data_IF_072347473818
#
_entry.id   IF_072347473818
#
_cell.length_a   1.000
_cell.length_b   1.000
_cell.length_c   1.000
_cell.angle_alpha   90.00
_cell.angle_beta   90.00
_cell.angle_gamma   90.00
#
_symmetry.space_group_name_H-M   'P 1'
#
loop_
_entity.id
_entity.type
_entity.pdbx_description
1 polymer ?
#
# COMPACT_ATOMS: atom_id res chain seq x y z
N UNK A 1 -1.45 25.80 -21.99
CA UNK A 1 -0.14 26.41 -22.64
C UNK A 1 0.61 27.13 -21.35
N UNK A 2 1.57 26.41 -21.08
CA UNK A 2 1.48 25.95 -19.82
C UNK A 2 3.05 26.01 -19.25
N UNK A 3 3.81 26.57 -17.84
CA UNK A 3 4.64 26.95 -18.03
C UNK A 3 5.86 25.96 -17.77
N UNK A 4 5.85 25.14 -18.77
CA UNK A 4 6.40 24.33 -19.91
C UNK A 4 7.42 24.88 -20.78
N UNK A 5 6.93 26.55 -21.39
CA UNK A 5 7.61 26.89 -22.12
C UNK A 5 8.24 28.02 -21.56
N UNK A 6 8.57 28.58 -20.25
CA UNK A 6 9.18 29.30 -19.16
C UNK A 6 10.26 28.63 -18.34
N UNK A 7 10.04 26.95 -17.79
CA UNK A 7 10.66 26.31 -17.52
C UNK A 7 12.21 26.00 -17.85
N UNK A 8 12.62 26.56 -19.17
CA UNK A 8 13.62 26.09 -19.58
C UNK A 8 14.69 27.65 -19.72
N UNK A 9 13.74 28.43 -19.25
CA UNK A 9 14.93 29.88 -18.88
C UNK A 9 15.73 30.12 -17.47
N UNK A 10 14.79 29.36 -16.78
CA UNK A 10 15.43 29.24 -15.10
C UNK A 10 16.94 28.13 -14.74
N UNK A 11 17.49 29.11 -14.59
CA UNK A 11 18.78 28.85 -14.14
C UNK A 11 19.08 27.98 -12.57
N UNK A 12 18.25 28.16 -11.47
CA UNK A 12 18.16 28.36 -10.38
C UNK A 12 16.82 27.29 -10.04
N UNK A 13 16.86 25.67 -9.21
CA UNK A 13 15.61 25.31 -9.42
C UNK A 13 14.36 25.62 -8.45
N UNK A 14 15.47 26.23 -7.62
CA UNK A 14 14.12 26.66 -6.54
C UNK A 14 13.39 27.67 -6.68
N UNK A 15 13.99 28.61 -7.65
CA UNK A 15 13.32 29.61 -8.14
C UNK A 15 12.06 29.57 -9.14
N UNK A 16 12.57 28.23 -9.78
CA UNK A 16 11.39 27.31 -10.40
C UNK A 16 10.85 26.98 -10.01
N UNK A 17 10.94 25.95 -8.89
CA UNK A 17 9.46 25.36 -8.13
C UNK A 17 9.08 26.11 -7.03
N UNK A 18 9.07 27.67 -7.07
CA UNK A 18 8.51 28.57 -6.43
C UNK A 18 7.66 28.98 -7.39
N UNK A 19 7.45 29.34 -8.34
CA UNK A 19 7.08 29.99 -9.18
C UNK A 19 6.15 29.16 -10.52
N UNK A 20 6.53 27.72 -10.27
CA UNK A 20 5.96 26.77 -10.59
C UNK A 20 4.30 26.95 -9.37
N UNK A 21 4.96 26.67 -8.30
CA UNK A 21 3.98 26.49 -7.41
C UNK A 21 2.89 27.61 -7.13
N UNK A 22 2.74 28.83 -7.60
CA UNK A 22 2.51 29.97 -7.26
C UNK A 22 1.58 29.97 -9.00
N UNK A 23 2.03 29.67 -9.93
CA UNK A 23 1.14 29.51 -11.17
C UNK A 23 0.53 27.90 -10.90
N UNK A 24 0.50 27.33 -10.52
CA UNK A 24 -0.50 25.66 -10.02
C UNK A 24 -1.16 26.16 -8.78
N UNK A 25 -1.11 26.71 -8.23
CA UNK A 25 -2.18 27.20 -6.79
C UNK A 25 -2.73 28.39 -7.55
N UNK A 26 -2.08 29.79 -7.86
CA UNK A 26 -2.97 30.56 -7.80
C UNK A 26 -2.76 31.04 -6.33
N UNK A 27 -4.03 32.11 -6.37
CA UNK A 27 -4.25 32.33 -4.89
C UNK A 27 -4.80 31.39 -3.80
N UNK A 28 -4.45 30.16 -4.52
CA UNK A 28 -5.15 29.04 -2.97
C UNK A 28 -4.16 28.70 -1.88
N UNK A 29 -4.40 28.95 -0.90
CA UNK A 29 -3.79 28.68 -0.17
C UNK A 29 -3.40 26.88 0.24
N UNK A 30 -1.53 26.69 -0.54
CA UNK A 30 -1.04 25.34 -0.57
C UNK A 30 -1.49 24.82 0.73
N UNK A 31 -2.14 23.24 0.45
CA UNK A 31 -2.27 22.50 1.71
C UNK A 31 -0.81 21.03 1.48
N UNK A 32 -0.42 20.77 2.93
CA UNK A 32 0.77 19.85 2.83
C UNK A 32 0.35 18.77 3.51
N UNK A 33 0.18 17.89 2.89
CA UNK A 33 1.89 17.08 1.96
C UNK A 33 1.07 17.40 0.78
N UNK A 34 1.96 18.27 -0.01
CA UNK A 34 1.81 17.97 -1.79
C UNK A 34 1.73 17.35 -2.03
N UNK A 35 0.29 16.55 -3.05
CA UNK A 35 0.21 15.33 -3.49
C UNK A 35 1.03 15.46 -5.09
N UNK A 36 2.45 14.94 -5.36
CA UNK A 36 2.50 15.25 -6.09
C UNK A 36 2.40 14.40 -7.66
N UNK A 37 1.44 13.40 -7.10
CA UNK A 37 0.57 12.21 -8.15
C UNK A 37 -0.36 12.76 -8.98
N UNK A 38 -0.94 13.71 -8.45
CA UNK A 38 -1.34 15.10 -8.86
C UNK A 38 -0.97 16.12 -9.52
N UNK A 39 -0.36 16.37 -9.34
CA UNK A 39 1.17 17.27 -10.45
C UNK A 39 0.77 16.73 -11.07
N UNK A 40 1.83 15.67 -11.47
CA UNK A 40 1.86 14.47 -12.99
C UNK A 40 0.70 14.33 -13.50
N UNK A 41 -0.49 14.06 -12.65
CA UNK A 41 -1.79 14.30 -13.70
C UNK A 41 -2.41 15.37 -14.19
N UNK A 42 -2.52 16.87 -13.64
CA UNK A 42 -2.49 17.53 -14.02
C UNK A 42 -1.86 18.55 -14.94
N UNK A 43 -0.52 17.92 -15.21
CA UNK A 43 0.35 18.39 -16.35
C UNK A 43 0.38 17.44 -17.00
N UNK A 44 -0.52 16.32 -17.42
CA UNK A 44 -1.10 15.74 -18.56
C UNK A 44 0.36 14.48 -18.48
N UNK A 45 0.62 13.94 -17.86
CA UNK A 45 1.89 12.90 -17.34
C UNK A 45 1.72 12.03 -16.92
N UNK A 46 1.06 10.58 -17.38
CA UNK A 46 0.52 9.22 -17.15
C UNK A 46 1.99 9.26 -15.88
N UNK A 47 2.10 8.38 -14.87
CA UNK A 47 2.84 7.66 -14.27
C UNK A 47 2.40 5.94 -14.41
N UNK A 48 3.61 4.98 -13.75
CA UNK A 48 3.50 4.14 -13.89
C UNK A 48 4.11 3.23 -12.54
N UNK A 49 3.86 2.49 -12.02
CA UNK A 49 4.58 1.54 -10.82
C UNK A 49 5.45 0.51 -11.21
N UNK A 50 6.87 0.37 -10.70
CA UNK A 50 7.00 -1.20 -11.49
C UNK A 50 8.25 -1.18 -10.36
N UNK A 51 8.75 -2.78 -10.40
CA UNK A 51 9.85 -3.32 -10.07
C UNK A 51 11.24 -3.47 -10.61
N UNK A 52 11.76 -1.81 -10.72
CA UNK A 52 12.75 -1.29 -10.83
C UNK A 52 14.28 -2.14 -10.42
N UNK A 53 15.00 -3.16 -10.78
CA UNK A 53 16.23 -3.87 -9.94
C UNK A 53 17.38 -2.44 -9.61
N UNK A 54 17.48 -1.22 -10.73
CA UNK A 54 18.61 -0.63 -10.42
C UNK A 54 18.04 0.95 -11.15
N UNK A 55 16.76 1.21 -10.73
CA UNK A 55 16.69 2.40 -11.06
C UNK A 55 15.11 3.21 -10.20
N UNK A 56 15.81 4.41 -9.86
CA UNK A 56 14.67 4.69 -9.23
C UNK A 56 13.28 5.39 -9.95
N UNK A 57 13.31 5.01 -11.10
CA UNK A 57 12.09 5.83 -11.86
C UNK A 57 12.87 6.12 -13.48
N UNK A 58 11.82 6.47 -14.49
CA UNK A 58 12.33 6.55 -15.74
C UNK A 58 11.48 7.67 -16.06
N UNK A 59 11.44 8.45 -17.01
CA UNK A 59 10.37 9.27 -17.96
C UNK A 59 10.57 9.32 -19.10
N UNK A 60 9.79 8.70 -19.75
CA UNK A 60 9.23 9.00 -21.30
C UNK A 60 8.66 9.79 -21.81
N UNK A 61 9.50 10.45 -22.60
CA UNK A 61 8.42 11.54 -23.53
C UNK A 61 7.59 11.36 -24.43
N UNK A 62 6.84 12.41 -24.58
CA UNK A 62 5.83 11.69 -25.86
C UNK A 62 6.40 12.31 -27.11
N UNK A 63 6.33 11.23 -28.02
CA UNK A 63 7.13 11.30 -29.67
C UNK A 63 6.25 11.75 -30.72
N UNK A 64 4.85 12.19 -30.38
CA UNK A 64 4.13 12.75 -31.48
C UNK A 64 2.83 13.32 -30.64
N UNK A 65 2.13 14.28 -30.96
CA UNK A 65 1.05 14.77 -30.74
C UNK A 65 -0.08 14.00 -29.78
N UNK A 66 -0.08 12.53 -30.79
CA UNK A 66 -1.27 11.71 -30.13
C UNK A 66 -0.38 10.59 -28.86
N UNK A 67 0.66 11.07 -28.82
CA UNK A 67 1.39 10.17 -27.74
C UNK A 67 1.29 10.60 -26.16
N UNK A 68 1.48 10.30 -25.05
CA UNK A 68 1.15 10.90 -23.69
C UNK A 68 2.40 10.50 -22.83
N UNK A 69 3.13 11.55 -22.39
CA UNK A 69 4.18 11.01 -22.07
C UNK A 69 4.28 10.12 -20.14
N UNK A 70 5.04 9.48 -19.76
CA UNK A 70 4.85 8.29 -18.92
C UNK A 70 6.06 8.80 -18.14
N UNK A 71 5.56 8.40 -16.97
CA UNK A 71 6.55 8.68 -15.84
C UNK A 71 6.59 7.00 -14.86
N UNK A 72 7.88 5.81 -14.84
CA UNK A 72 7.83 5.13 -14.31
C UNK A 72 8.43 5.41 -12.97
N UNK A 73 7.66 4.84 -11.94
CA UNK A 73 8.49 5.36 -10.52
C UNK A 73 8.65 3.59 -9.81
N UNK A 74 9.68 3.34 -8.77
CA UNK A 74 10.12 1.75 -8.20
C UNK A 74 8.91 1.79 -7.42
N UNK A 75 8.51 1.06 -7.17
CA UNK A 75 7.52 0.81 -6.19
C UNK A 75 8.11 0.15 -5.21
N UNK A 76 9.22 -0.56 -4.90
CA UNK A 76 10.44 -1.41 -3.99
C UNK A 76 10.18 -0.03 -3.18
N UNK A 77 10.36 1.16 -3.64
CA UNK A 77 11.18 2.49 -3.16
C UNK A 77 10.18 2.47 -1.80
N UNK A 78 10.49 3.47 -0.38
CA UNK A 78 9.28 4.12 0.39
C UNK A 78 8.66 5.03 -1.01
N UNK A 79 7.27 5.35 -0.22
CA UNK A 79 6.31 6.47 -0.54
C UNK A 79 7.09 7.69 -0.41
N UNK A 80 7.97 8.14 0.49
CA UNK A 80 8.70 9.56 0.29
C UNK A 80 9.57 9.68 -0.64
N UNK A 81 10.06 8.47 -1.05
CA UNK A 81 10.95 8.65 -2.02
C UNK A 81 10.35 8.08 -3.84
N UNK A 82 9.18 7.60 -3.49
CA UNK A 82 8.61 7.56 -4.78
C UNK A 82 8.01 9.30 -5.03
N UNK A 83 7.34 9.76 -3.91
CA UNK A 83 6.56 11.06 -4.42
C UNK A 83 7.96 11.77 -4.37
N UNK A 84 9.13 11.75 -4.28
CA UNK A 84 10.53 12.59 -4.83
C UNK A 84 10.22 12.09 -6.30
N UNK A 85 10.85 10.79 -6.44
CA UNK A 85 10.96 10.64 -7.68
C UNK A 85 9.75 11.39 -8.98
N UNK A 86 8.47 10.88 -7.88
CA UNK A 86 7.47 11.36 -9.12
C UNK A 86 7.99 13.10 -9.82
N UNK A 87 8.14 14.17 -8.80
CA UNK A 87 8.53 15.79 -9.13
C UNK A 87 9.98 15.59 -9.99
N UNK A 88 10.72 14.44 -9.20
CA UNK A 88 11.93 14.62 -10.15
C UNK A 88 11.78 14.49 -11.84
N UNK A 89 10.81 13.46 -11.84
CA UNK A 89 10.64 13.24 -13.66
C UNK A 89 9.60 14.18 -14.38
N UNK A 90 9.08 15.21 -12.92
CA UNK A 90 8.00 16.31 -13.67
C UNK A 90 9.12 17.10 -13.90
N UNK A 91 10.04 17.33 -13.40
CA UNK A 91 11.15 18.48 -13.87
C UNK A 91 11.64 18.07 -15.50
N UNK A 92 12.19 16.45 -15.42
CA UNK A 92 12.36 16.33 -16.69
C UNK A 92 11.45 16.56 -17.94
N UNK A 93 10.08 16.51 -17.58
CA UNK A 93 8.99 16.72 -18.27
C UNK A 93 8.81 18.38 -18.63
N UNK A 94 8.86 19.27 -17.77
CA UNK A 94 9.18 20.54 -17.97
C UNK A 94 10.38 20.78 -18.81
N UNK A 95 11.49 20.70 -18.83
CA UNK A 95 12.94 20.97 -19.12
C UNK A 95 13.54 19.87 -20.12
N UNK A 96 13.32 18.85 -20.60
CA UNK A 96 13.79 17.91 -21.46
C UNK A 96 12.98 16.76 -21.70
N UNK A 97 11.61 17.62 -22.19
CA UNK A 97 10.39 17.15 -23.48
C UNK A 97 11.39 16.81 -24.93
N UNK A 98 11.88 17.65 -25.13
CA UNK A 98 12.43 17.26 -26.20
C UNK A 98 13.90 16.66 -26.51
N UNK A 99 14.36 15.86 -25.72
CA UNK A 99 15.34 14.60 -25.21
C UNK A 99 14.50 13.41 -25.52
N UNK A 100 15.17 12.49 -26.53
CA UNK A 100 14.49 11.15 -26.96
C UNK A 100 14.25 10.36 -25.35
N UNK A 101 15.18 10.28 -25.02
CA UNK A 101 15.28 9.64 -23.22
C UNK A 101 16.04 10.37 -22.46
N UNK A 102 15.93 10.97 -21.27
CA UNK A 102 16.25 11.48 -20.10
C UNK A 102 16.37 10.06 -19.05
N UNK A 103 17.24 9.51 -18.80
CA UNK A 103 17.80 8.75 -17.80
C UNK A 103 19.12 8.53 -18.21
N UNK A 104 20.61 9.03 -17.29
CA UNK A 104 21.35 8.54 -16.93
C UNK A 104 21.72 7.04 -16.02
N UNK A 105 22.06 5.98 -16.67
CA UNK A 105 22.41 4.72 -16.22
C UNK A 105 23.76 5.39 -15.21
N UNK A 106 23.69 5.06 -13.82
CA UNK A 106 24.92 5.58 -12.59
C UNK A 106 26.45 6.07 -13.15
N UNK A 107 26.24 6.70 -11.96
CA UNK A 107 27.75 7.34 -11.62
C UNK A 107 28.31 8.24 -11.54
N UNK A 108 27.72 9.51 -12.62
CA UNK A 108 27.68 10.70 -12.68
C UNK A 108 26.92 11.67 -12.30
N UNK A 109 26.38 12.41 -11.66
CA UNK A 109 25.61 13.20 -10.84
C UNK A 109 25.88 14.27 -12.34
N UNK A 110 25.23 14.57 -13.44
CA UNK A 110 24.87 15.59 -14.64
C UNK A 110 24.55 16.97 -13.94
N UNK A 111 24.45 18.10 -14.06
CA UNK A 111 23.95 19.58 -13.68
C UNK A 111 22.34 19.14 -14.26
N UNK A 112 21.86 18.29 -15.21
CA UNK A 112 20.63 18.18 -14.91
C UNK A 112 19.97 17.71 -13.95
N UNK A 113 20.72 16.13 -13.85
CA UNK A 113 20.01 15.32 -12.53
C UNK A 113 20.50 16.44 -11.16
N UNK A 114 21.06 16.94 -11.63
CA UNK A 114 21.45 18.15 -9.97
C UNK A 114 19.90 19.34 -9.96
N UNK A 115 19.70 19.39 -11.32
CA UNK A 115 18.90 20.23 -11.58
C UNK A 115 17.44 19.91 -10.90
N UNK A 116 17.05 18.52 -11.38
CA UNK A 116 15.97 18.05 -10.62
C UNK A 116 15.69 17.58 -9.33
N UNK A 117 16.77 17.39 -8.90
CA UNK A 117 17.00 16.99 -7.64
C UNK A 117 16.69 18.32 -6.83
N UNK A 118 17.35 18.97 -6.55
CA UNK A 118 16.96 20.68 -5.86
C UNK A 118 15.36 20.93 -6.42
N UNK A 119 15.08 20.74 -7.69
CA UNK A 119 13.67 21.46 -7.84
C UNK A 119 12.67 20.48 -6.96
N UNK A 120 12.55 18.99 -6.94
CA UNK A 120 12.08 17.97 -6.70
C UNK A 120 12.07 18.44 -4.98
N UNK A 121 13.07 18.94 -4.47
CA UNK A 121 13.20 19.21 -2.85
C UNK A 121 12.53 19.97 -2.51
N UNK A 122 12.49 21.59 -3.33
CA UNK A 122 11.69 22.90 -3.37
C UNK A 122 10.46 22.56 -3.67
N UNK A 123 10.00 21.77 -4.64
CA UNK A 123 8.46 21.60 -4.72
C UNK A 123 7.80 20.87 -3.64
N UNK A 124 8.41 19.78 -3.22
CA UNK A 124 7.68 18.78 -1.98
C UNK A 124 7.60 19.80 -0.83
N UNK A 125 9.02 20.55 -0.35
CA UNK A 125 9.69 21.18 0.88
C UNK A 125 9.96 22.83 0.58
N UNK A 126 8.99 23.38 0.32
CA UNK A 126 9.39 24.90 -0.16
C UNK A 126 9.87 25.67 0.99
N UNK A 127 11.32 26.23 1.00
CA UNK A 127 11.86 26.96 2.41
C UNK A 127 11.45 28.17 2.62
N UNK A 128 10.09 28.50 2.16
CA UNK A 128 9.43 30.04 2.91
C UNK A 128 8.66 28.98 4.23
N UNK A 129 7.46 28.16 3.64
CA UNK A 129 7.04 27.15 3.99
C UNK A 129 7.72 26.39 5.43
N UNK A 130 8.92 25.98 4.85
CA UNK A 130 9.83 25.08 6.03
C UNK A 130 10.32 26.06 7.08
N UNK A 131 10.41 27.22 7.02
CA UNK A 131 10.74 28.31 7.81
C UNK A 131 10.03 29.04 8.76
N UNK A 132 8.51 28.64 8.39
CA UNK A 132 7.52 28.71 9.33
C UNK A 132 7.47 27.64 10.19
N UNK A 133 7.37 26.72 9.70
CA UNK A 133 7.36 25.42 10.88
C UNK A 133 8.57 24.93 11.74
N UNK A 134 9.58 25.30 11.24
CA UNK A 134 11.06 25.38 11.76
C UNK A 134 10.54 26.11 13.42
N UNK A 135 10.28 27.66 12.51
CA UNK A 135 10.00 28.86 13.62
C UNK A 135 9.23 28.37 14.41
N UNK A 136 7.81 27.78 14.65
CA UNK A 136 6.70 27.54 15.64
C UNK A 136 7.27 26.38 16.72
N UNK A 137 8.62 25.69 16.10
CA UNK A 137 9.08 24.56 17.23
C UNK A 137 10.56 25.05 17.81
N UNK A 138 10.73 26.34 17.35
CA UNK A 138 12.28 26.43 17.97
C UNK A 138 12.41 26.84 19.85
N UNK A 139 12.96 26.22 20.37
CA UNK A 139 13.63 26.50 21.20
C UNK A 139 14.32 27.70 21.84
N UNK A 140 14.26 27.65 23.22
CA UNK A 140 14.63 29.42 23.41
C UNK A 140 16.46 29.56 22.46
N UNK A 141 17.03 28.26 22.48
CA UNK A 141 18.18 28.83 21.54
C UNK A 141 18.22 28.73 20.12
N UNK A 142 17.02 29.39 19.79
CA UNK A 142 16.46 29.22 18.19
C UNK A 142 16.72 27.98 17.65
N UNK A 143 17.17 26.47 18.01
CA UNK A 143 16.39 25.50 17.43
C UNK A 143 15.93 24.39 17.42
N UNK A 144 15.83 23.47 16.54
CA UNK A 144 14.78 22.04 16.52
C UNK A 144 15.48 20.79 17.16
N UNK A 145 14.67 20.15 17.78
CA UNK A 145 14.93 18.83 18.32
C UNK A 145 14.85 17.56 17.15
N UNK A 146 15.17 16.70 17.27
CA UNK A 146 15.04 15.77 16.50
C UNK A 146 13.37 15.36 16.31
N UNK A 147 12.59 15.37 17.34
CA UNK A 147 11.14 15.15 17.46
C UNK A 147 10.57 15.96 16.45
N UNK A 148 11.14 17.18 16.56
CA UNK A 148 10.65 18.46 15.52
C UNK A 148 10.90 17.70 13.93
N UNK A 149 12.05 18.08 13.88
CA UNK A 149 12.31 17.69 12.65
C UNK A 149 11.45 16.53 12.02
N UNK A 150 11.10 15.56 12.58
CA UNK A 150 10.43 14.07 12.87
C UNK A 150 8.85 14.53 12.12
N UNK A 151 8.53 15.79 13.07
CA UNK A 151 6.73 16.11 13.10
C UNK A 151 7.10 16.77 11.68
N UNK A 152 8.30 17.71 11.31
CA UNK A 152 8.27 18.73 9.95
C UNK A 152 8.05 17.68 8.70
N UNK A 153 9.05 16.13 8.81
CA UNK A 153 9.16 15.62 7.82
C UNK A 153 7.84 15.18 7.31
N UNK A 154 6.49 14.57 8.64
CA UNK A 154 5.58 14.30 8.43
C UNK A 154 4.58 15.45 7.80
N UNK A 155 5.02 16.41 8.09
CA UNK A 155 4.00 17.41 7.48
C UNK A 155 4.33 17.51 5.93
N UNK A 156 5.54 17.36 5.78
CA UNK A 156 5.61 17.90 4.29
C UNK A 156 5.51 16.50 3.55
N UNK A 157 5.57 15.56 3.96
CA UNK A 157 5.59 14.03 3.46
C UNK A 157 6.62 13.89 3.23
N UNK A 158 7.96 14.28 3.90
CA UNK A 158 9.12 13.75 2.96
C UNK A 158 9.96 12.95 4.14
N UNK A 159 11.07 12.36 3.58
CA UNK A 159 12.21 11.80 4.20
C UNK A 159 12.34 12.38 5.60
N UNK A 160 12.78 12.02 6.87
CA UNK A 160 13.35 12.14 7.77
C UNK A 160 14.52 13.18 7.70
N UNK A 161 15.64 11.95 7.03
CA UNK A 161 17.11 13.06 6.37
C UNK A 161 16.92 14.08 5.96
N UNK A 162 15.81 14.03 4.32
CA UNK A 162 16.12 15.00 3.16
C UNK A 162 15.83 16.26 4.31
N UNK A 163 14.10 16.14 5.62
CA UNK A 163 14.22 17.50 6.19
C UNK A 163 14.85 18.11 7.05
N UNK A 164 15.90 17.29 7.72
CA UNK A 164 17.09 17.35 8.73
C UNK A 164 18.18 17.63 8.05
N UNK A 165 18.82 17.26 6.94
CA UNK A 165 19.87 17.98 6.45
C UNK A 165 19.59 19.56 5.88
N UNK A 166 18.22 19.42 5.53
CA UNK A 166 17.74 20.84 4.60
C UNK A 166 17.66 22.32 5.82
N UNK A 167 17.09 21.90 7.31
CA UNK A 167 16.68 22.42 7.90
C UNK A 167 18.67 22.84 8.47
N UNK A 168 19.23 21.76 8.87
CA UNK A 168 20.93 22.02 9.08
C UNK A 168 21.75 22.68 8.19
N UNK A 169 21.20 22.84 6.75
CA UNK A 169 22.46 23.50 6.31
C UNK A 169 21.75 24.55 5.13
N UNK A 170 20.69 24.71 4.96
CA UNK A 170 20.03 25.90 5.18
C UNK A 170 19.13 27.19 6.21
N UNK A 171 18.35 26.45 6.92
CA UNK A 171 18.23 27.18 7.96
C UNK A 171 19.17 27.16 9.37
N UNK A 172 19.86 26.22 9.76
CA UNK A 172 20.91 26.53 10.74
C UNK A 172 20.35 26.64 12.12
N UNK A 173 19.30 25.32 11.92
CA UNK A 173 18.68 25.87 13.28
C UNK A 173 18.57 24.10 14.00
N UNK A 174 19.20 23.40 13.66
CA UNK A 174 19.69 22.32 14.11
C UNK A 174 20.52 22.27 15.61
N UNK A 175 19.27 21.45 17.12
CA UNK A 175 20.31 21.21 18.15
C UNK A 175 21.15 20.73 18.67
N UNK A 176 22.68 20.76 18.50
CA UNK A 176 23.34 19.90 18.42
C UNK A 176 24.53 20.07 17.90
N UNK A 177 25.88 19.03 17.56
CA UNK A 177 26.45 19.09 16.59
C UNK A 177 25.99 18.53 14.94
N UNK A 178 26.41 19.51 14.04
CA UNK A 178 25.80 19.55 12.59
C UNK A 178 26.34 18.76 11.36
N UNK A 179 27.85 18.28 11.74
CA UNK A 179 29.10 18.33 11.30
C UNK A 179 28.09 17.01 10.51
N UNK A 180 28.69 17.11 9.14
CA UNK A 180 27.92 15.72 7.99
C UNK A 180 28.04 14.39 8.93
N UNK A 181 29.42 13.80 9.34
CA UNK A 181 29.66 12.63 10.25
C UNK A 181 29.21 12.44 11.09
N UNK A 182 29.10 13.70 12.36
CA UNK A 182 28.22 13.54 13.71
C UNK A 182 26.86 13.59 13.05
N UNK A 183 25.69 14.27 12.28
CA UNK A 183 24.60 14.14 11.92
C UNK A 183 24.09 12.69 11.15
N UNK A 184 25.36 11.91 10.77
CA UNK A 184 24.73 10.44 10.38
C UNK A 184 24.93 9.70 11.42
N UNK A 185 25.75 10.01 12.49
CA UNK A 185 25.99 9.05 13.25
C UNK A 185 24.72 9.63 14.54
N UNK A 186 24.07 10.47 14.53
CA UNK A 186 22.84 11.11 15.50
C UNK A 186 21.77 10.34 14.55
N UNK A 187 21.53 10.20 13.62
CA UNK A 187 20.40 9.77 12.63
C UNK A 187 20.52 8.46 13.14
N UNK A 188 21.50 7.41 12.91
CA UNK A 188 20.86 5.76 13.48
C UNK A 188 21.07 5.38 14.80
N UNK A 189 21.65 6.79 15.87
CA UNK A 189 21.09 6.42 17.45
C UNK A 189 19.65 6.85 17.19
N UNK A 190 19.15 7.84 17.18
CA UNK A 190 17.95 8.17 16.97
C UNK A 190 16.63 7.33 16.29
N UNK A 191 17.21 6.55 15.58
CA UNK A 191 16.37 5.67 14.24
C UNK A 191 15.07 6.33 14.43
N UNK A 192 14.40 6.75 13.19
CA UNK A 192 13.44 7.86 13.20
C UNK A 192 12.10 6.68 12.75
N UNK A 193 12.81 5.17 11.90
CA UNK A 193 11.16 4.45 11.41
C UNK A 193 10.94 4.08 12.92
N UNK A 194 11.37 3.83 13.96
CA UNK A 194 11.11 2.92 15.07
C UNK A 194 10.83 4.51 16.03
N UNK A 195 10.86 5.67 15.63
CA UNK A 195 10.31 6.36 16.22
C UNK A 195 8.98 6.40 16.14
N UNK A 196 8.60 6.66 14.60
CA UNK A 196 7.49 6.79 13.90
C UNK A 196 6.82 5.62 14.31
N UNK A 197 6.96 4.78 14.22
CA UNK A 197 6.20 3.28 14.58
C UNK A 197 6.02 3.50 15.96
N UNK A 198 6.46 3.79 16.73
CA UNK A 198 6.57 3.95 18.49
C UNK A 198 5.37 5.35 19.03
N UNK A 199 5.19 6.32 17.90
CA UNK A 199 3.99 7.16 18.05
C UNK A 199 2.91 6.90 17.08
N UNK A 200 2.53 5.96 16.51
CA UNK A 200 1.40 5.64 15.39
C UNK A 200 1.80 6.62 14.43
N UNK A 201 2.94 7.20 14.21
CA UNK A 201 2.81 7.63 12.76
C UNK A 201 2.83 6.83 11.97
N UNK A 202 1.30 7.19 10.51
CA UNK A 202 1.87 6.30 9.23
C UNK A 202 1.86 7.29 8.02
N UNK A 203 1.70 6.46 6.77
CA UNK A 203 2.65 7.76 5.51
C UNK A 203 0.64 6.81 4.97
N UNK A 204 -0.15 6.64 5.65
CA UNK A 204 -1.80 6.09 5.02
C UNK A 204 -1.97 7.63 3.98
N UNK A 205 -2.20 8.45 4.35
CA UNK A 205 -2.50 9.54 3.56
C UNK A 205 -1.29 9.93 2.12
N UNK A 206 -0.42 9.69 2.59
CA UNK A 206 0.51 9.86 1.04
C UNK A 206 0.18 8.50 0.48
N UNK A 207 -0.13 7.47 0.59
CA UNK A 207 -0.74 6.07 -0.07
C UNK A 207 -2.00 6.35 -0.86
N UNK A 208 -3.00 6.94 -0.30
CA UNK A 208 -4.09 7.00 -0.29
C UNK A 208 -3.99 8.08 -1.57
N UNK A 209 -3.09 9.25 -1.33
CA UNK A 209 -3.37 10.20 -2.37
C UNK A 209 -2.40 9.72 -3.75
N UNK A 210 -1.51 8.62 -3.45
CA UNK A 210 -1.12 7.61 -4.66
C UNK A 210 -1.88 6.90 -5.53
N UNK A 211 -3.01 6.28 -4.55
CA UNK A 211 -3.66 5.19 -4.99
C UNK A 211 -5.31 6.34 -5.90
N UNK A 212 -5.44 6.84 -5.03
CA UNK A 212 -6.62 7.91 -6.13
C UNK A 212 -6.13 8.48 -7.27
N UNK A 213 -4.43 8.82 -7.50
CA UNK A 213 -4.19 9.45 -8.98
C UNK A 213 -3.94 7.98 -9.45
N UNK A 214 -3.90 7.08 -9.21
CA UNK A 214 -3.70 5.88 -10.01
C UNK A 214 -4.75 4.81 -10.58
N UNK A 215 -5.93 5.51 -10.24
CA UNK A 215 -7.36 4.36 -10.46
C UNK A 215 -7.07 3.64 -11.65
N UNK A 216 -6.78 4.44 -13.04
CA UNK A 216 -7.08 4.44 -14.40
C UNK A 216 -6.30 2.45 -14.36
N UNK A 217 -4.90 2.78 -13.75
CA UNK A 217 -3.48 1.74 -14.17
C UNK A 217 -4.25 0.61 -13.12
N UNK A 218 -4.56 0.55 -11.45
CA UNK A 218 -5.32 -0.46 -10.82
C UNK A 218 -6.12 -1.19 -11.49
N UNK A 219 -6.68 -0.84 -12.48
CA UNK A 219 -7.60 -1.79 -13.41
C UNK A 219 -7.42 -2.99 -13.31
N UNK A 220 -7.87 -4.21 -12.74
CA UNK A 220 -7.76 -5.38 -13.00
C UNK A 220 -8.78 -6.12 -13.41
N UNK A 221 -8.48 -7.59 -13.89
CA UNK A 221 -9.60 -8.44 -14.42
C UNK A 221 -9.10 -9.25 -14.19
N UNK A 222 -9.87 -10.76 -13.38
CA UNK A 222 -8.88 -12.09 -13.30
C UNK A 222 -8.45 -12.42 -14.87
N UNK A 223 -7.65 -12.90 -14.82
CA UNK A 223 -6.72 -13.70 -15.67
C UNK A 223 -5.80 -15.36 -15.17
N UNK A 224 -5.46 -16.34 -16.12
CA UNK A 224 -4.89 -17.59 -15.56
C UNK A 224 -3.84 -17.16 -15.07
N UNK A 225 -2.83 -15.70 -15.47
CA UNK A 225 -1.83 -15.96 -15.10
C UNK A 225 -2.03 -15.36 -13.63
N UNK A 226 -2.42 -13.97 -13.35
CA UNK A 226 -2.91 -14.06 -11.97
C UNK A 226 -3.77 -14.60 -11.32
N UNK A 227 -4.38 -16.57 -11.83
CA UNK A 227 -4.99 -17.14 -10.85
C UNK A 227 -4.01 -17.80 -10.43
N UNK A 228 -2.90 -18.51 -11.13
CA UNK A 228 -1.53 -19.26 -11.00
C UNK A 228 -0.77 -18.46 -10.24
N UNK A 229 0.03 -17.27 -9.89
CA UNK A 229 0.48 -16.54 -9.28
C UNK A 229 0.01 -16.83 -8.10
N UNK A 230 -1.40 -16.59 -7.82
CA UNK A 230 -2.29 -17.04 -5.92
C UNK A 230 -2.17 -17.90 -5.92
N UNK A 231 -2.01 -18.92 -6.72
CA UNK A 231 -2.24 -20.53 -6.38
C UNK A 231 -1.31 -20.92 -5.93
N UNK A 232 -0.01 -20.86 -6.83
CA UNK A 232 1.52 -21.05 -6.48
C UNK A 232 2.22 -20.60 -5.72
N UNK A 233 2.17 -19.21 -5.12
CA UNK A 233 2.42 -18.47 -4.39
C UNK A 233 1.80 -17.75 -2.88
N UNK A 234 0.70 -17.31 -3.15
CA UNK A 234 0.46 -16.92 -2.37
C UNK A 234 -0.59 -17.62 -1.02
N UNK A 235 -1.11 -18.74 -1.51
CA UNK A 235 -1.93 -19.88 -1.00
C UNK A 235 -0.94 -20.47 0.07
N UNK A 236 0.63 -20.55 -0.18
CA UNK A 236 1.30 -21.18 0.50
C UNK A 236 1.92 -20.48 1.74
N UNK A 237 2.30 -18.86 1.05
CA UNK A 237 2.22 -17.83 2.02
C UNK A 237 1.60 -17.93 3.35
N UNK A 238 -0.31 -17.91 2.99
CA UNK A 238 -1.18 -17.84 3.79
C UNK A 238 -1.00 -18.63 4.53
N UNK A 239 -0.87 -19.64 4.21
CA UNK A 239 -1.14 -21.03 4.93
C UNK A 239 0.44 -21.23 6.28
N UNK A 240 1.64 -20.15 5.76
CA UNK A 240 2.57 -20.26 6.54
C UNK A 240 1.98 -19.50 7.79
N UNK A 241 1.28 -18.31 6.88
CA UNK A 241 1.00 -17.39 8.24
C UNK A 241 -0.15 -18.05 9.45
N UNK A 242 -0.70 -19.17 8.81
CA UNK A 242 -1.55 -19.74 10.24
C UNK A 242 -0.56 -20.37 10.86
N UNK A 243 0.65 -20.38 11.11
CA UNK A 243 1.41 -21.28 11.55
C UNK A 243 2.25 -22.94 10.81
N UNK A 244 1.38 -23.14 9.83
CA UNK A 244 1.72 -24.43 9.66
C UNK A 244 3.10 -24.81 8.74
N UNK A 245 3.67 -25.44 8.90
CA UNK A 245 4.96 -25.46 8.26
C UNK A 245 5.07 -26.31 6.93
N UNK A 246 4.90 -26.07 6.31
CA UNK A 246 5.06 -26.33 4.67
C UNK A 246 5.61 -25.84 3.66
N UNK A 247 6.40 -26.77 2.82
CA UNK A 247 7.47 -26.28 1.88
C UNK A 247 6.40 -26.27 0.00
N UNK A 248 6.72 -25.85 -0.55
CA UNK A 248 6.22 -25.99 -1.77
C UNK A 248 6.40 -27.51 -2.43
N UNK A 249 7.16 -27.52 -2.41
CA UNK A 249 8.48 -28.70 -2.90
C UNK A 249 7.19 -30.22 -2.40
N UNK A 250 7.34 -30.36 -0.84
CA UNK A 250 6.45 -31.56 -0.07
C UNK A 250 4.88 -31.42 -0.26
N UNK A 251 4.58 -30.30 -0.09
CA UNK A 251 2.80 -29.65 -0.78
C UNK A 251 2.30 -30.52 -2.19
N UNK A 252 3.20 -30.47 -3.02
CA UNK A 252 2.82 -30.02 -4.40
C UNK A 252 2.61 -31.38 -4.88
N UNK A 253 2.83 -32.27 -4.62
CA UNK A 253 2.29 -34.03 -5.07
C UNK A 253 1.07 -34.36 -3.66
N UNK A 254 1.64 -33.86 -2.34
CA UNK A 254 0.01 -34.60 -1.31
C UNK A 254 -0.69 -33.39 -1.83
N UNK A 255 -1.21 -32.13 -2.27
CA UNK A 255 -1.72 -31.59 -2.74
C UNK A 255 -2.49 -31.89 -4.04
N UNK A 256 -1.60 -32.22 -5.18
CA UNK A 256 -2.18 -32.76 -6.33
C UNK A 256 -2.91 -34.07 -5.84
N UNK A 257 -2.58 -35.21 -5.05
CA UNK A 257 -3.28 -36.24 -4.82
C UNK A 257 -4.72 -36.45 -3.82
N UNK A 258 -4.72 -35.11 -3.04
CA UNK A 258 -5.46 -34.55 -2.87
C UNK A 258 -6.74 -34.25 -3.38
N UNK A 259 -6.36 -33.21 -4.64
CA UNK A 259 -7.45 -32.57 -5.16
C UNK A 259 -7.75 -33.60 -6.68
N UNK A 260 -7.23 -34.69 -6.36
CA UNK A 260 -7.64 -35.88 -7.51
C UNK A 260 -8.30 -37.00 -6.71
N UNK A 261 -8.13 -37.27 -5.74
CA UNK A 261 -8.46 -38.84 -5.02
C UNK A 261 -9.93 -38.09 -3.98
N UNK A 262 -9.52 -36.54 -3.80
CA UNK A 262 -10.77 -36.07 -2.10
C UNK A 262 -10.51 -37.12 -1.30
N UNK A 263 -11.86 -37.53 -0.68
CA UNK A 263 -11.56 -38.09 0.46
C UNK A 263 -11.19 -39.39 0.32
N UNK A 264 -11.02 -39.96 -0.88
CA UNK A 264 -10.28 -41.26 -1.03
C UNK A 264 -8.45 -41.31 -0.72
N UNK A 265 -8.15 -40.25 -0.87
CA UNK A 265 -6.70 -39.53 -0.19
C UNK A 265 -6.17 -40.64 0.68
N UNK A 266 -5.13 -41.02 0.71
CA UNK A 266 -4.48 -41.30 1.86
C UNK A 266 -4.25 -40.31 2.59
N UNK A 267 -3.86 -39.20 1.96
CA UNK A 267 -3.28 -37.94 2.84
C UNK A 267 -5.12 -36.97 3.72
N UNK A 268 -6.18 -37.35 3.08
CA UNK A 268 -7.01 -37.25 4.09
C UNK A 268 -7.28 -37.68 5.37
N UNK A 269 -6.81 -36.68 5.93
CA UNK A 269 -6.62 -36.83 7.73
C UNK A 269 -6.67 -35.98 8.11
N UNK A 270 -6.89 -35.56 9.26
CA UNK A 270 -6.75 -34.57 10.75
C UNK A 270 -4.98 -34.24 10.69
N UNK A 271 -3.91 -35.32 10.66
CA UNK A 271 -2.25 -34.90 10.77
C UNK A 271 -1.72 -34.59 9.38
N UNK A 272 -2.46 -34.31 8.34
CA UNK A 272 -2.44 -33.81 7.31
C UNK A 272 -2.68 -32.21 7.16
N UNK A 273 -3.40 -31.67 7.84
CA UNK A 273 -4.24 -30.39 8.07
C UNK A 273 -3.89 -29.02 6.63
N UNK A 274 -2.58 -29.15 7.24
CA UNK A 274 -1.75 -28.27 6.10
C UNK A 274 -2.01 -28.46 4.54
N UNK A 275 -2.00 -29.77 4.51
CA UNK A 275 -1.89 -29.87 2.86
C UNK A 275 -3.35 -29.47 2.42
N UNK A 276 -4.43 -30.33 3.43
CA UNK A 276 -6.28 -30.26 3.61
C UNK A 276 -6.29 -28.65 3.35
N UNK A 277 -6.01 -28.02 4.03
CA UNK A 277 -5.93 -26.47 3.81
C UNK A 277 -5.74 -25.84 2.48
N UNK A 278 -4.10 -25.98 1.58
CA UNK A 278 -3.74 -25.70 0.81
C UNK A 278 -4.85 -26.04 -0.33
N UNK A 279 -5.04 -27.60 -0.11
CA UNK A 279 -6.15 -27.86 -1.18
C UNK A 279 -7.06 -26.85 -1.73
N UNK A 280 -7.89 -26.57 -0.07
CA UNK A 280 -9.28 -26.39 0.06
C UNK A 280 -8.53 -24.55 -0.80
N UNK A 281 -7.81 -23.97 -0.21
CA UNK A 281 -7.80 -22.65 -1.09
C UNK A 281 -7.42 -22.37 -2.58
N UNK A 282 -6.65 -24.06 -2.99
CA UNK A 282 -6.88 -23.80 -4.52
C UNK A 282 -8.05 -23.31 -4.91
N UNK A 283 -9.26 -24.60 -4.59
CA UNK A 283 -10.34 -24.61 -4.85
C UNK A 283 -11.11 -23.10 -4.84
N UNK A 284 -10.98 -22.46 -3.33
CA UNK A 284 -11.67 -21.22 -3.40
C UNK A 284 -11.15 -20.07 -4.20
N UNK A 285 -9.43 -19.97 -4.27
CA UNK A 285 -9.01 -18.75 -5.62
C UNK A 285 -9.27 -19.59 -7.02
N UNK A 286 -9.87 -20.83 -7.08
CA UNK A 286 -10.33 -21.00 -8.49
C UNK A 286 -11.62 -20.35 -8.62
N UNK A 287 -12.68 -20.26 -7.51
CA UNK A 287 -13.54 -19.46 -8.03
C UNK A 287 -13.77 -18.61 -7.83
N UNK A 288 -12.73 -17.29 -6.86
CA UNK A 288 -12.73 -15.75 -6.76
C UNK A 288 -12.21 -15.81 -8.27
N UNK A 289 -11.38 -16.19 -8.84
CA UNK A 289 -10.73 -15.59 -10.72
C UNK A 289 -11.63 -16.09 -11.38
N UNK A 290 -12.61 -17.05 -11.14
CA UNK A 290 -13.82 -17.88 -12.26
C UNK A 290 -14.71 -16.65 -12.57
N UNK A 291 -15.35 -16.01 -11.17
CA UNK A 291 -16.29 -15.19 -11.33
C UNK A 291 -15.76 -13.67 -11.64
N UNK A 292 -15.92 -12.79 -13.06
CA UNK A 292 -15.53 -11.47 -13.41
C UNK A 292 -16.13 -10.39 -12.07
N UNK A 293 -15.82 -9.37 -12.41
CA UNK A 293 -16.29 -7.92 -11.98
C UNK A 293 -18.33 -8.27 -11.80
N UNK A 294 -18.57 -8.25 -10.75
CA UNK A 294 -19.88 -8.39 -10.55
C UNK A 294 -20.89 -6.92 -10.10
N UNK A 295 -21.96 -7.06 -10.11
CA UNK A 295 -22.22 -5.75 -9.86
C UNK A 295 -22.62 -6.04 -8.39
N UNK A 296 -22.98 -7.12 -7.32
CA UNK A 296 -23.51 -7.67 -6.31
C UNK A 296 -22.35 -8.29 -5.34
N UNK A 297 -22.42 -7.70 -3.78
CA UNK A 297 -21.56 -8.41 -3.52
C UNK A 297 -22.09 -8.34 -1.75
N UNK A 298 -22.38 -9.78 -1.05
CA UNK A 298 -22.55 -9.93 0.22
C UNK A 298 -21.97 -10.52 0.89
N UNK A 299 -22.01 -10.26 2.38
CA UNK A 299 -21.12 -10.77 3.41
C UNK A 299 -21.36 -12.15 3.71
N UNK A 300 -22.50 -12.80 3.19
CA UNK A 300 -22.73 -13.78 2.98
C UNK A 300 -21.96 -14.53 2.01
N UNK A 301 -21.11 -13.95 1.26
CA UNK A 301 -20.40 -15.06 0.15
C UNK A 301 -19.03 -15.15 0.71
N UNK A 302 -18.81 -15.27 2.06
CA UNK A 302 -17.71 -15.89 2.45
C UNK A 302 -18.43 -16.96 2.78
N UNK A 303 -19.32 -17.59 2.94
CA UNK A 303 -19.91 -19.30 3.37
C UNK A 303 -19.65 -20.06 2.48
N UNK A 304 -19.66 -19.81 0.83
CA UNK A 304 -19.01 -20.94 0.22
C UNK A 304 -17.70 -20.56 0.18
N UNK A 305 -17.28 -19.71 0.77
CA UNK A 305 -15.32 -19.86 0.75
C UNK A 305 -15.21 -20.12 1.55
N UNK A 306 -15.41 -20.63 2.95
CA UNK A 306 -15.21 -21.15 4.04
C UNK A 306 -15.72 -22.71 3.61
N UNK A 307 -16.70 -23.12 2.76
CA UNK A 307 -17.02 -24.34 2.27
C UNK A 307 -16.17 -24.90 1.95
N UNK A 308 -15.43 -24.04 0.70
CA UNK A 308 -14.45 -24.26 -0.60
C UNK A 308 -13.16 -24.65 0.26
N UNK A 309 -12.55 -24.02 1.73
CA UNK A 309 -11.29 -24.08 2.23
C UNK A 309 -11.51 -25.78 2.72
N UNK A 310 -13.02 -25.98 3.01
CA UNK A 310 -13.19 -27.78 4.05
C UNK A 310 -12.88 -28.46 3.13
N UNK A 311 -13.38 -28.50 1.86
CA UNK A 311 -13.54 -29.63 1.05
C UNK A 311 -12.80 -30.52 0.51
N UNK A 312 -12.20 -31.07 1.02
CA UNK A 312 -10.81 -31.89 1.04
C UNK A 312 -10.60 -32.44 2.10
N UNK A 313 -11.31 -31.67 3.54
CA UNK A 313 -10.98 -32.18 4.85
C UNK A 313 -11.86 -33.65 4.69
N UNK A 314 -11.67 -34.97 5.69
CA UNK A 314 -12.45 -35.90 5.90
C UNK A 314 -13.77 -35.72 6.21
N UNK A 315 -14.16 -34.80 7.05
CA UNK A 315 -15.52 -34.08 7.66
C UNK A 315 -15.89 -32.59 6.22
N UNK A 316 -16.51 -32.90 5.11
CA UNK A 316 -16.39 -31.01 4.30
C UNK A 316 -17.80 -30.55 4.53
N UNK A 317 -18.67 -31.37 5.22
CA UNK A 317 -19.98 -31.25 5.34
C UNK A 317 -20.05 -30.07 6.86
N UNK A 318 -18.74 -29.58 7.59
CA UNK A 318 -18.63 -28.71 8.36
C UNK A 318 -18.72 -27.54 8.23
N UNK A 319 -17.68 -27.52 6.78
CA UNK A 319 -17.02 -25.88 5.92
C UNK A 319 -18.76 -25.19 5.92
N UNK A 320 -18.51 -23.81 5.89
CA UNK A 320 -19.64 -22.54 5.91
C UNK A 320 -20.35 -22.95 6.56
N UNK A 321 -20.20 -23.51 7.95
CA UNK A 321 -21.40 -23.31 8.82
C UNK A 321 -21.04 -22.56 10.14
N UNK A 322 -22.10 -21.26 10.44
CA UNK A 322 -22.08 -20.74 11.85
C UNK A 322 -21.81 -21.59 12.70
N UNK A 323 -21.00 -20.68 13.55
CA UNK A 323 -20.46 -22.09 15.19
C UNK A 323 -22.00 -21.64 16.08
N UNK A 324 -22.05 -22.38 16.72
CA UNK A 324 -23.13 -22.26 17.61
C UNK A 324 -22.35 -22.45 19.49
N UNK A 325 -21.75 -21.99 19.82
CA UNK A 325 -20.57 -21.75 20.42
C UNK A 325 -19.50 -20.82 20.80
N UNK A 326 -19.45 -19.97 21.87
CA UNK A 326 -18.78 -18.72 22.11
C UNK A 326 -16.93 -19.48 21.77
N UNK A 327 -16.24 -18.84 21.50
CA UNK A 327 -14.48 -19.14 20.83
C UNK A 327 -13.64 -17.98 21.25
N UNK A 328 -12.86 -18.77 21.73
CA UNK A 328 -11.47 -17.47 22.23
C UNK A 328 -10.68 -17.54 21.15
N UNK A 329 -10.54 -16.46 20.64
CA UNK A 329 -9.38 -15.80 19.30
C UNK A 329 -7.96 -16.43 20.52
N UNK A 330 -6.74 -17.04 20.18
CA UNK A 330 -5.70 -16.65 20.62
C UNK A 330 -4.70 -15.94 20.41
N UNK A 331 -4.55 -14.90 21.74
CA UNK A 331 -3.78 -13.73 21.81
C UNK A 331 -4.47 -12.75 21.12
N UNK A 332 -5.54 -12.76 20.66
CA UNK A 332 -6.46 -11.33 20.37
C UNK A 332 -6.79 -10.57 21.45
N UNK A 333 -6.85 -9.55 21.35
CA UNK A 333 -7.43 -8.43 22.92
C UNK A 333 -8.45 -7.97 22.45
N UNK A 334 -9.07 -9.22 22.06
CA UNK A 334 -10.99 -8.50 21.73
C UNK A 334 -11.32 -9.68 22.35
N UNK A 335 -13.10 -9.89 22.71
CA UNK A 335 -14.00 -10.95 22.99
C UNK A 335 -14.85 -11.16 21.29
N UNK A 336 -14.81 -12.66 21.26
CA UNK A 336 -15.80 -12.80 19.89
C UNK A 336 -16.94 -12.45 20.26
N UNK A 337 -17.81 -11.74 18.78
CA UNK A 337 -19.43 -11.81 19.42
C UNK A 337 -19.74 -12.80 19.96
N UNK A 338 -21.02 -12.70 20.75
CA UNK A 338 -22.23 -13.86 21.05
C UNK A 338 -22.48 -14.74 20.33
N UNK A 339 -22.51 -15.96 19.76
CA UNK A 339 -23.06 -16.57 18.68
C UNK A 339 -24.50 -16.92 18.57
N UNK A 340 -25.21 -16.27 19.26
CA UNK A 340 -26.86 -15.74 19.09
C UNK A 340 -26.94 -14.89 17.86
N UNK A 341 -25.77 -14.03 18.37
CA UNK A 341 -25.90 -12.24 17.69
C UNK A 341 -25.06 -12.09 16.12
N UNK A 342 -24.55 -13.41 15.83
CA UNK A 342 -23.27 -13.31 14.36
C UNK A 342 -24.50 -13.09 13.82
N UNK A 343 -25.82 -13.54 13.56
CA UNK A 343 -26.44 -13.26 12.31
C UNK A 343 -27.01 -11.89 11.95
N UNK A 344 -27.24 -11.26 13.23
CA UNK A 344 -27.78 -9.66 13.57
C UNK A 344 -26.12 -9.03 13.34
N UNK A 345 -25.42 -9.49 13.87
CA UNK A 345 -23.60 -8.52 13.51
C UNK A 345 -23.45 -9.00 11.96
N UNK A 346 -23.80 -9.64 11.30
CA UNK A 346 -23.64 -9.96 9.92
C UNK A 346 -24.03 -9.06 8.99
N UNK A 347 -25.97 -9.09 9.66
CA UNK A 347 -26.60 -8.69 8.65
C UNK A 347 -26.11 -6.59 8.55
N UNK A 348 -25.74 -6.18 9.88
CA UNK A 348 -25.12 -4.75 9.74
C UNK A 348 -23.93 -4.27 8.89
N UNK A 349 -23.03 -5.60 9.12
CA UNK A 349 -22.01 -6.10 8.29
C UNK A 349 -22.55 -5.60 6.33
N UNK A 350 -23.21 -6.43 6.09
CA UNK A 350 -23.83 -6.81 5.22
C UNK A 350 -24.58 -5.34 4.68
N UNK A 351 -25.77 -4.72 4.94
CA UNK A 351 -25.83 -3.21 4.77
C UNK A 351 -25.04 -2.03 4.09
N UNK A 352 -23.59 -2.23 5.49
CA UNK A 352 -22.68 -1.99 5.00
C UNK A 352 -21.76 -2.10 3.81
N UNK A 353 -21.65 -2.90 3.82
CA UNK A 353 -20.79 -3.08 2.49
C UNK A 353 -21.48 -3.29 1.07
N UNK A 354 -23.00 -3.27 1.12
CA UNK A 354 -24.02 -2.92 0.18
C UNK A 354 -23.70 -1.59 -0.57
N UNK A 355 -24.13 -1.02 0.43
CA UNK A 355 -24.19 0.24 0.61
C UNK A 355 -22.74 1.31 -0.09
N UNK A 356 -21.48 0.69 0.61
CA UNK A 356 -20.35 0.88 -0.02
C UNK A 356 -19.70 0.88 -1.25
N UNK A 357 -20.45 -0.77 -1.67
CA UNK A 357 -20.18 -1.01 -3.15
C UNK A 357 -20.84 -0.27 -3.89
N UNK A 358 -22.41 0.02 -3.83
CA UNK A 358 -23.23 0.74 -4.81
C UNK A 358 -22.36 1.66 -5.49
N UNK A 359 -21.65 3.09 -4.58
CA UNK A 359 -21.22 4.40 -4.57
C UNK A 359 -20.00 3.94 -4.85
N UNK A 360 -19.21 2.70 -5.30
CA UNK A 360 -18.07 2.61 -5.53
C UNK A 360 -17.20 3.24 -6.05
N UNK A 361 -17.92 3.71 -7.36
CA UNK A 361 -17.59 4.18 -8.67
C UNK A 361 -17.39 6.02 -8.54
N UNK A 362 -18.37 6.43 -7.11
CA UNK A 362 -18.53 7.73 -6.82
C UNK A 362 -17.71 8.36 -5.86
N UNK A 363 -16.39 7.62 -5.21
CA UNK A 363 -15.85 7.73 -3.94
C UNK A 363 -14.11 7.54 -4.35
N UNK A 364 -13.29 8.32 -3.69
CA UNK A 364 -11.77 8.09 -4.03
C UNK A 364 -11.43 6.24 -3.80
N UNK A 365 -10.69 5.54 -4.54
CA UNK A 365 -10.51 3.86 -4.38
C UNK A 365 -9.89 3.86 -3.17
N UNK A 366 -9.26 4.87 -2.35
CA UNK A 366 -8.70 4.87 -1.10
C UNK A 366 -9.43 4.53 0.12
N UNK A 367 -11.41 5.34 -0.25
CA UNK A 367 -11.36 5.14 0.65
C UNK A 367 -12.89 4.04 0.68
N UNK A 368 -12.48 3.36 -0.71
CA UNK A 368 -13.20 1.91 -1.07
C UNK A 368 -12.19 0.84 -0.20
N UNK A 369 -10.73 1.33 -0.64
CA UNK A 369 -10.03 0.15 -0.13
C UNK A 369 -10.14 -0.18 1.67
N UNK A 370 -9.82 1.30 2.10
CA UNK A 370 -10.83 1.69 3.55
C UNK A 370 -11.53 0.92 4.13
N UNK A 371 -12.77 1.14 3.19
CA UNK A 371 -13.93 0.15 3.77
C UNK A 371 -13.53 -1.40 3.86
N UNK A 372 -13.06 -1.50 2.77
CA UNK A 372 -12.75 -3.38 3.12
C UNK A 372 -11.86 -3.79 4.10
N UNK A 373 -10.85 -3.04 4.72
CA UNK A 373 -9.91 -3.28 5.44
C UNK A 373 -10.55 -3.52 6.78
N UNK A 374 -11.52 -2.60 6.95
CA UNK A 374 -12.65 -2.09 7.69
C UNK A 374 -13.59 -3.23 8.36
N UNK A 375 -14.06 -4.04 7.08
CA UNK A 375 -14.83 -4.98 7.27
C UNK A 375 -14.25 -6.29 7.08
N UNK A 376 -12.70 -6.55 6.98
CA UNK A 376 -12.18 -7.47 7.20
C UNK A 376 -11.77 -7.96 8.99
N UNK A 377 -11.15 -6.49 9.41
CA UNK A 377 -11.32 -6.18 11.05
C UNK A 377 -12.48 -7.24 11.38
N UNK A 378 -14.08 -6.54 10.95
CA UNK A 378 -14.79 -6.21 11.75
C UNK A 378 -15.39 -8.02 11.69
N UNK A 379 -15.39 -8.65 10.43
CA UNK A 379 -14.90 -10.10 10.24
C UNK A 379 -14.10 -10.71 11.57
N UNK A 380 -13.23 -10.31 11.52
CA UNK A 380 -12.15 -10.90 12.56
C UNK A 380 -12.46 -11.08 13.77
N UNK A 381 -13.35 -10.28 14.46
CA UNK A 381 -14.38 -9.61 15.43
C UNK A 381 -15.53 -10.23 15.27
N UNK A 382 -16.54 -10.78 14.95
CA UNK A 382 -17.02 -11.69 15.01
C UNK A 382 -17.02 -12.84 14.62
N UNK A 383 -15.76 -13.08 14.33
CA UNK A 383 -15.31 -14.73 14.28
C UNK A 383 -16.66 -15.90 13.52
N UNK A 384 -17.38 -15.67 12.59
CA UNK A 384 -18.29 -16.01 12.34
C UNK A 384 -18.08 -17.95 12.54
N UNK A 385 -17.18 -18.55 12.02
CA UNK A 385 -17.18 -19.69 11.50
C UNK A 385 -16.41 -20.47 13.13
N UNK A 386 -16.35 -22.15 13.27
CA UNK A 386 -15.46 -22.61 14.00
C UNK A 386 -13.89 -22.86 13.92
N UNK A 387 -14.06 -22.56 12.44
CA UNK A 387 -12.09 -22.83 12.08
C UNK A 387 -12.20 -22.29 10.67
N UNK A 388 -11.06 -21.76 10.51
CA UNK A 388 -10.82 -20.62 8.76
C UNK A 388 -11.00 -19.41 9.18
N UNK A 389 -11.17 -18.36 9.83
CA UNK A 389 -11.69 -17.30 9.93
C UNK A 389 -10.86 -16.73 9.63
N UNK A 390 -9.76 -16.47 9.88
CA UNK A 390 -8.45 -15.55 9.49
C UNK A 390 -8.25 -15.77 7.67
N UNK A 391 -8.11 -17.01 7.05
CA UNK A 391 -8.25 -17.52 5.54
C UNK A 391 -9.01 -17.21 5.35
N UNK A 392 -11.08 -16.87 5.52
CA UNK A 392 -11.89 -16.78 5.15
C UNK A 392 -12.10 -15.40 4.75
N UNK A 393 -11.43 -14.99 5.93
CA UNK A 393 -11.77 -13.22 6.20
C UNK A 393 -10.77 -12.21 4.57
N UNK A 394 -10.12 -13.14 4.81
CA UNK A 394 -8.60 -12.40 4.07
C UNK A 394 -9.27 -12.83 2.41
N UNK A 395 -9.77 -14.18 2.12
CA UNK A 395 -10.42 -14.37 0.76
C UNK A 395 -11.23 -13.70 0.68
N UNK A 396 -12.36 -13.11 1.62
CA UNK A 396 -13.83 -12.19 1.19
C UNK A 396 -12.88 -11.08 0.87
N UNK A 397 -12.08 -10.40 1.73
CA UNK A 397 -11.02 -9.13 1.73
C UNK A 397 -10.59 -9.42 -0.37
N UNK A 398 -10.69 -10.54 -0.65
CA UNK A 398 -10.36 -10.35 -2.29
C UNK A 398 -11.00 -10.60 -2.92
N UNK A 399 -12.37 -11.21 -2.74
CA UNK A 399 -14.04 -11.16 -3.40
C UNK A 399 -14.11 -10.11 -3.42
N UNK A 400 -13.61 -8.61 -2.16
CA UNK A 400 -14.52 -7.51 -2.42
C UNK A 400 -13.50 -6.49 -3.75
N UNK A 401 -12.15 -6.67 -3.57
CA UNK A 401 -11.15 -6.55 -4.30
C UNK A 401 -11.17 -6.62 -5.93
N UNK A 402 -10.88 -7.93 -5.92
CA UNK A 402 -11.65 -8.78 -7.17
C UNK A 402 -12.97 -8.37 -8.24
N UNK A 403 -13.76 -8.07 -7.29
CA UNK A 403 -15.12 -7.81 -7.88
C UNK A 403 -15.43 -6.50 -8.47
N UNK A 404 -14.57 -5.76 -7.25
CA UNK A 404 -14.59 -4.05 -7.82
C UNK A 404 -13.02 -3.80 -9.01
N UNK A 405 -12.92 -4.68 -9.65
CA UNK A 405 -11.92 -4.82 -10.29
C UNK A 405 -10.43 -4.22 -10.09
N UNK A 406 -10.14 -4.27 -9.31
CA UNK A 406 -8.67 -4.26 -8.31
C UNK A 406 -8.37 -5.14 -8.03
N UNK A 407 -6.92 -4.94 -7.50
CA UNK A 407 -5.91 -6.36 -7.81
C UNK A 407 -6.29 -7.03 -6.18
N UNK A 408 -6.08 -8.32 -6.59
CA UNK A 408 -6.36 -8.92 -4.65
C UNK A 408 -5.16 -9.07 -4.27
N UNK A 409 -5.04 -9.20 -3.02
CA UNK A 409 -3.52 -8.90 -2.58
C UNK A 409 -3.33 -10.28 -1.33
N UNK A 410 -2.19 -10.52 -1.03
CA UNK A 410 -1.50 -11.34 0.15
C UNK A 410 -0.84 -10.70 0.91
N UNK A 411 -0.88 -10.87 2.52
CA UNK A 411 -0.17 -10.59 3.07
C UNK A 411 0.99 -11.32 3.29
N UNK A 412 2.43 -10.66 2.72
CA UNK A 412 3.67 -12.06 3.42
C UNK A 412 3.94 -12.39 4.79
N UNK A 413 4.38 -13.62 4.88
CA UNK A 413 4.59 -14.19 6.42
C UNK A 413 5.68 -12.91 7.24
N UNK A 414 6.35 -13.09 6.56
CA UNK A 414 7.28 -11.44 7.23
C UNK A 414 6.83 -10.32 7.96
N UNK A 415 5.57 -10.11 7.20
CA UNK A 415 4.66 -8.94 7.42
C UNK A 415 3.32 -9.14 8.27
N UNK A 416 3.43 -10.84 8.86
CA UNK A 416 2.36 -10.70 10.03
C UNK A 416 2.33 -10.03 11.18
N UNK A 417 4.17 -10.25 12.07
CA UNK A 417 3.54 -9.25 13.39
C UNK A 417 2.77 -7.82 12.83
N UNK A 418 3.80 -6.85 12.20
CA UNK A 418 2.58 -5.48 11.78
C UNK A 418 1.52 -5.65 11.29
N UNK A 419 1.48 -7.03 10.41
CA UNK A 419 -0.77 -7.13 10.27
C UNK A 419 -1.28 -7.41 12.10
N UNK A 420 -1.09 -8.35 12.49
CA UNK A 420 -1.53 -8.43 14.09
C UNK A 420 -1.44 -7.20 14.65
N UNK A 421 -0.24 -6.28 14.81
CA UNK A 421 0.00 -5.25 15.65
C UNK A 421 -0.78 -4.05 15.20
N UNK A 422 -1.13 -3.77 13.95
CA UNK A 422 -2.25 -2.93 13.37
C UNK A 422 -3.64 -3.74 13.62
N UNK A 423 -4.09 -4.85 13.97
CA UNK A 423 -5.27 -5.35 14.11
C UNK A 423 -5.87 -5.09 15.84
N UNK A 424 -4.56 -5.31 16.39
CA UNK A 424 -4.30 -5.07 18.02
C UNK A 424 -4.06 -3.55 18.48
N UNK A 425 -4.28 -2.80 17.41
CA UNK A 425 -4.01 -1.41 17.40
C UNK A 425 -5.52 -1.11 17.50
N UNK A 426 -6.59 -1.50 16.81
CA UNK A 426 -7.59 -1.00 16.24
C UNK A 426 -8.61 -1.70 17.35
N UNK A 427 -8.61 -2.78 18.12
CA UNK A 427 -9.06 -3.29 18.67
C UNK A 427 -9.02 -2.53 20.08
N UNK A 428 -7.90 -2.03 20.48
CA UNK A 428 -7.49 -1.22 21.66
C UNK A 428 -7.76 0.48 21.68
N UNK A 429 -7.69 0.96 20.76
CA UNK A 429 -7.79 2.80 20.26
C UNK A 429 -9.04 2.88 18.91
N UNK A 430 -9.18 1.65 18.29
CA UNK A 430 -10.00 2.42 16.60
C UNK A 430 -8.92 2.89 15.78
N UNK A 431 -7.81 2.89 15.79
CA UNK A 431 -6.51 3.35 14.97
C UNK A 431 -6.38 2.64 14.37
N UNK A 432 -7.10 2.54 12.66
CA UNK A 432 -6.76 1.97 11.74
C UNK A 432 -5.79 2.06 10.72
N UNK A 433 -4.84 3.20 10.91
CA UNK A 433 -4.42 4.12 9.92
C UNK A 433 -3.18 3.28 9.87
N UNK A 434 -2.73 2.21 10.60
CA UNK A 434 -1.25 1.27 10.19
C UNK A 434 -1.65 0.24 8.99
N UNK A 435 -3.47 -0.12 9.68
CA UNK A 435 -4.34 -1.53 8.83
C UNK A 435 -4.24 -0.87 7.07
N UNK A 436 -4.63 0.48 7.26
CA UNK A 436 -4.97 1.07 5.83
C UNK A 436 -3.29 1.08 5.27
N UNK A 437 -2.53 1.89 5.56
CA UNK A 437 -0.92 1.27 5.09
C UNK A 437 -0.54 0.05 4.74
N UNK A 438 -0.03 -0.76 5.49
CA UNK A 438 -0.25 -2.01 4.95
C UNK A 438 -1.06 -2.28 3.96
N UNK A 439 -2.32 -2.45 3.77
CA UNK A 439 -3.41 -2.67 2.52
C UNK A 439 -3.06 -2.05 1.20
N UNK A 440 -2.23 -0.78 1.27
CA UNK A 440 -2.51 -0.18 0.49
C UNK A 440 -0.99 -0.46 -0.43
N UNK A 441 0.53 -1.00 0.49
CA UNK A 441 1.52 -1.36 0.39
C UNK A 441 0.61 -2.88 -0.79
N UNK A 442 0.78 -3.65 -0.08
CA UNK A 442 -0.11 -4.26 -0.74
C UNK A 442 -0.65 -4.62 -2.02
N UNK A 443 -1.38 -3.91 -2.25
CA UNK A 443 -2.60 -3.39 -3.57
C UNK A 443 -1.12 -3.24 -4.43
N UNK A 444 -0.52 -2.22 -4.24
CA UNK A 444 0.40 -1.94 -4.96
C UNK A 444 2.06 -3.29 -5.23
N UNK A 445 2.40 -3.47 -4.30
CA UNK A 445 3.01 -4.57 -4.52
C UNK A 445 2.05 -6.13 -5.68
N UNK A 446 1.08 -5.96 -5.42
CA UNK A 446 0.56 -6.95 -6.19
C UNK A 446 0.31 -6.44 -7.40
N UNK A 447 -0.35 -5.50 -7.59
CA UNK A 447 -0.55 -4.78 -9.23
C UNK A 447 0.75 -5.07 -9.58
N UNK A 448 2.07 -4.62 -8.99
CA UNK A 448 3.23 -4.77 -10.16
C UNK A 448 3.64 -6.15 -10.24
N UNK A 449 3.50 -7.08 -9.58
CA UNK A 449 3.84 -8.78 -9.70
C UNK A 449 2.78 -8.75 -10.80
N UNK A 450 1.46 -8.78 -10.62
CA UNK A 450 0.51 -9.16 -11.82
C UNK A 450 1.02 -8.80 -13.25
N UNK A 451 1.51 -7.44 -13.04
CA UNK A 451 2.16 -6.92 -14.23
C UNK A 451 3.66 -7.10 -14.77
N UNK A 452 4.13 -7.68 -14.19
CA UNK A 452 5.66 -7.75 -13.98
C UNK A 452 5.89 -8.91 -15.36
N UNK A 453 6.23 -8.90 -16.47
CA UNK A 453 6.18 -9.35 -17.63
C UNK A 453 7.45 -10.22 -17.44
#
# INVERSE_FOLDING_TARGET
MGFKLEAQKYTDPECMAADYLIAYFGNQKIEYPINPFTLLKDEGVLFTLSNFHKLEGVYVPATSESDIPIVGINANRPITRQRFTAVHELCHHFRDASKQISCPMYGKKTTIESFADRFAAAVLMPIAELRVQVNKRKNTRGNVSFDDVLEIADYFGVSFESCLFRIAYRIHAIDGDTESASLKKRIVKYAPDKVRKSQHMTYTNLYAGLIDNYREQLAFSPTEHARYLFQNEYIYNDSRMEGLDVTVEQASEIVTDLRLNMQNSCFCNEENESYLSVAGHYVMYQDIFAEPVKESISIYDMLPLNKKLFSYYPHPEFGGAIRQNNTLVLGAKFETVDYHDIFNALAKVDNDIKSFYEKRGEMPISEFVKHVARIHHRITVIHPFPEGNGRTSRAFMNVQFVRAGLPPIYIKVEEKPAYIDALSLIDKATIYDELYEIIFRMIIKSHVALNSI
#
